data_IF_459861579689
#
_entry.id   IF_459861579689
#
_cell.length_a   1.000
_cell.length_b   1.000
_cell.length_c   1.000
_cell.angle_alpha   90.00
_cell.angle_beta   90.00
_cell.angle_gamma   90.00
#
_symmetry.space_group_name_H-M   'P 1'
#
loop_
_entity.id
_entity.type
_entity.pdbx_description
1 polymer ?
#
# COMPACT_ATOMS: atom_id res chain seq x y z
N UNK A 1 -6.50 -11.69 -18.79
CA UNK A 1 -6.23 -10.60 -17.72
C UNK A 1 -6.62 -10.76 -16.31
N UNK A 2 -5.97 -10.45 -15.17
CA UNK A 2 -6.01 -10.92 -13.61
C UNK A 2 -7.11 -10.34 -13.54
N UNK A 3 -7.83 -10.12 -12.37
CA UNK A 3 -8.83 -10.18 -11.94
C UNK A 3 -8.03 -8.59 -10.71
N UNK A 4 -8.18 -7.58 -11.19
CA UNK A 4 -8.40 -6.41 -10.28
C UNK A 4 -9.18 -5.78 -9.14
N UNK A 5 -8.48 -5.43 -8.13
CA UNK A 5 -9.73 -4.71 -6.92
C UNK A 5 -9.24 -3.86 -6.55
N UNK A 6 -9.76 -2.98 -6.04
CA UNK A 6 -9.71 -1.66 -5.15
C UNK A 6 -9.76 -1.67 -3.63
N UNK A 7 -8.77 -1.21 -2.90
CA UNK A 7 -8.63 -0.67 -1.86
C UNK A 7 -8.90 0.23 -1.32
N UNK A 8 -9.83 0.43 -0.23
CA UNK A 8 -10.00 1.89 -0.06
C UNK A 8 -9.22 2.31 1.52
N UNK A 9 -8.73 3.51 1.09
CA UNK A 9 -7.82 3.91 2.16
C UNK A 9 -8.61 5.52 2.78
N UNK A 10 -8.51 5.48 3.80
CA UNK A 10 -8.51 6.57 4.71
C UNK A 10 -7.44 7.51 5.11
N UNK A 11 -7.35 8.15 4.84
CA UNK A 11 -6.08 9.17 6.24
C UNK A 11 -6.94 10.37 6.09
N UNK A 12 -6.99 10.81 7.66
CA UNK A 12 -8.28 11.65 8.18
C UNK A 12 -9.56 11.84 7.60
N UNK A 13 -9.77 12.93 6.80
CA UNK A 13 -11.15 12.90 6.02
C UNK A 13 -10.67 12.61 4.70
N UNK A 14 -9.88 12.34 4.18
CA UNK A 14 -9.14 12.00 2.91
C UNK A 14 -9.60 10.40 2.18
N UNK A 15 -9.54 10.43 1.39
CA UNK A 15 -9.80 8.95 0.80
C UNK A 15 -9.11 8.87 -0.75
N UNK A 16 -7.94 7.46 -0.20
CA UNK A 16 -7.13 7.16 -1.20
C UNK A 16 -7.44 5.73 -1.90
N UNK A 17 -8.06 5.67 -2.85
CA UNK A 17 -8.03 4.36 -4.31
C UNK A 17 -6.88 3.82 -4.72
N UNK A 18 -6.71 2.68 -4.55
CA UNK A 18 -5.39 1.97 -4.81
C UNK A 18 -6.49 0.31 -5.81
N UNK A 19 -5.65 0.78 -6.74
CA UNK A 19 -6.21 -0.69 -7.92
C UNK A 19 -4.85 -1.16 -7.97
N UNK A 20 -5.07 -2.67 -7.53
CA UNK A 20 -3.98 -3.73 -7.95
C UNK A 20 -4.66 -5.16 -8.09
N UNK A 21 -4.17 -6.18 -8.50
CA UNK A 21 -4.58 -7.29 -8.81
C UNK A 21 -5.27 -8.12 -7.44
N UNK A 22 -6.30 -8.88 -7.10
CA UNK A 22 -6.96 -9.24 -6.34
C UNK A 22 -5.94 -10.19 -5.14
N UNK A 23 -5.06 -10.99 -5.43
CA UNK A 23 -4.12 -11.44 -4.74
C UNK A 23 -3.23 -10.45 -3.95
N UNK A 24 -2.43 -9.33 -4.30
CA UNK A 24 -2.23 -8.89 -3.96
C UNK A 24 -2.84 -7.46 -3.45
N UNK A 25 -4.51 -6.87 -3.33
CA UNK A 25 -5.05 -6.22 -2.95
C UNK A 25 -5.07 -6.55 -1.08
N UNK A 26 -5.57 -7.84 -1.04
CA UNK A 26 -5.58 -8.49 -0.06
C UNK A 26 -4.73 -8.43 1.44
N UNK A 27 -3.42 -8.79 0.41
CA UNK A 27 -1.82 -8.81 1.09
C UNK A 27 -1.67 -6.97 1.70
N UNK A 28 -2.03 -6.07 0.37
CA UNK A 28 -1.89 -4.56 1.03
C UNK A 28 -3.21 -4.35 1.92
N UNK A 29 -4.46 -4.79 2.01
CA UNK A 29 -4.76 -4.88 3.35
C UNK A 29 -4.55 -5.47 4.59
N UNK A 30 -3.73 -6.30 4.21
CA UNK A 30 -3.08 -7.34 5.85
C UNK A 30 -1.70 -6.68 6.28
N UNK A 31 -0.97 -6.05 5.24
CA UNK A 31 -0.16 -5.49 5.84
C UNK A 31 -0.28 -3.83 6.34
N UNK A 32 -1.26 -3.39 5.94
CA UNK A 32 -2.00 -2.12 5.89
C UNK A 32 -2.79 -2.07 7.63
N UNK A 33 -3.33 -3.27 7.75
CA UNK A 33 -3.92 -3.04 9.44
C UNK A 33 -2.74 -3.73 10.24
N UNK A 34 -1.68 -4.27 9.91
CA UNK A 34 -0.47 -4.78 10.34
C UNK A 34 0.94 -3.59 10.91
N UNK A 35 1.11 -2.65 9.77
CA UNK A 35 1.46 -1.51 10.01
C UNK A 35 0.77 -0.33 11.00
N UNK A 36 -0.45 -0.38 10.77
CA UNK A 36 -1.09 0.67 11.87
C UNK A 36 -1.01 0.15 13.52
N UNK A 37 -0.73 -1.00 13.33
CA UNK A 37 -0.89 -1.93 14.84
C UNK A 37 0.44 -1.65 15.68
N UNK A 38 1.60 -1.40 14.49
CA UNK A 38 2.97 -1.22 15.34
C UNK A 38 3.00 0.17 15.31
N UNK A 39 3.07 0.58 14.12
CA UNK A 39 3.20 2.02 14.00
C UNK A 39 3.21 2.83 15.04
N UNK A 40 2.56 2.88 16.31
CA UNK A 40 2.35 3.76 17.03
C UNK A 40 3.55 3.39 18.43
N UNK A 41 4.08 2.06 18.40
CA UNK A 41 5.33 1.91 19.02
C UNK A 41 6.47 2.31 18.79
N UNK A 42 6.78 2.85 17.74
CA UNK A 42 7.84 3.54 16.65
C UNK A 42 8.15 4.36 17.81
N UNK A 43 9.36 5.21 17.94
CA UNK A 43 9.72 6.11 18.76
C UNK A 43 10.51 7.47 18.25
N UNK A 44 10.88 7.47 16.94
CA UNK A 44 11.23 8.61 15.62
C UNK A 44 10.20 9.78 16.19
N UNK A 45 11.03 10.64 16.14
CA UNK A 45 9.77 12.00 15.62
C UNK A 45 9.20 12.42 14.71
N UNK A 46 9.85 11.45 13.45
CA UNK A 46 8.94 11.52 12.28
C UNK A 46 8.87 10.63 11.68
N UNK A 47 7.74 9.64 12.72
CA UNK A 47 6.85 8.91 12.13
C UNK A 47 5.80 9.57 11.60
N UNK A 48 5.05 8.75 10.00
CA UNK A 48 4.78 9.08 8.90
C UNK A 48 2.53 8.84 9.31
N UNK A 49 1.95 9.74 9.43
CA UNK A 49 0.63 9.46 9.43
C UNK A 49 0.99 8.25 8.36
N UNK A 50 -0.35 7.15 8.82
CA UNK A 50 -0.47 6.19 8.03
C UNK A 50 -2.26 6.04 7.99
N UNK A 51 -2.63 6.15 6.31
CA UNK A 51 -4.19 5.34 6.28
C UNK A 51 -4.49 4.13 6.24
N UNK A 52 -5.88 4.27 7.08
CA UNK A 52 -6.58 2.86 7.54
C UNK A 52 -6.87 2.14 6.18
N UNK A 53 -6.81 1.46 5.40
CA UNK A 53 -7.78 -0.03 5.14
C UNK A 53 -9.09 -0.27 5.59
N UNK A 54 -9.95 0.88 4.61
CA UNK A 54 -11.60 1.05 5.23
C UNK A 54 -12.48 -0.02 4.34
N UNK A 55 -11.95 -0.11 3.56
CA UNK A 55 -12.70 -1.12 2.33
C UNK A 55 -11.95 -1.99 0.90
N UNK A 56 -12.49 -3.19 1.31
CA UNK A 56 -12.21 -3.20 -0.79
C UNK A 56 -13.28 -3.80 -1.17
N UNK A 57 -13.08 -4.13 -3.17
CA UNK A 57 -13.81 -4.23 -3.39
C UNK A 57 -13.73 -4.55 -5.07
N UNK A 58 -14.82 -4.98 -6.23
CA UNK A 58 -14.23 -5.76 -7.53
C UNK A 58 -14.46 -4.65 -8.27
N UNK A 59 -15.30 -3.72 -7.91
CA UNK A 59 -15.57 -2.62 -8.82
C UNK A 59 -15.78 -1.10 -8.16
N UNK A 60 -15.27 -0.22 -8.71
CA UNK A 60 -15.01 1.64 -8.38
C UNK A 60 -15.87 2.25 -9.06
N UNK A 61 -16.57 3.24 -9.05
CA UNK A 61 -16.75 4.63 -9.83
C UNK A 61 -16.46 5.47 -9.23
N UNK A 62 -15.66 6.39 -9.69
CA UNK A 62 -15.22 7.62 -9.01
C UNK A 62 -16.00 8.51 -9.47
N UNK A 63 -16.73 9.50 -9.02
CA UNK A 63 -17.73 10.24 -9.25
C UNK A 63 -17.71 11.90 -8.84
N UNK A 64 -16.57 12.04 -8.79
CA UNK A 64 -15.56 13.38 -8.22
C UNK A 64 -13.88 13.21 -8.85
N UNK A 65 -13.64 14.64 -9.62
CA UNK A 65 -12.61 14.83 -10.80
C UNK A 65 -11.59 14.80 -9.92
N UNK A 66 -11.58 15.46 -8.65
CA UNK A 66 -10.31 15.51 -7.75
C UNK A 66 -10.13 13.88 -6.85
N UNK A 67 -11.08 12.57 -7.21
CA UNK A 67 -10.47 11.59 -7.00
C UNK A 67 -9.48 10.88 -8.01
N UNK A 68 -8.72 10.20 -7.92
CA UNK A 68 -7.99 9.61 -9.32
C UNK A 68 -7.32 7.90 -8.56
N UNK A 69 -7.85 7.32 -9.46
CA UNK A 69 -6.72 6.24 -8.93
C UNK A 69 -5.32 5.99 -8.89
N UNK A 70 -4.39 5.63 -7.99
CA UNK A 70 -3.20 5.07 -7.90
C UNK A 70 -2.95 3.65 -7.79
N UNK A 71 -1.90 3.39 -8.67
CA UNK A 71 -1.57 2.11 -8.65
C UNK A 71 -1.24 1.24 -7.64
N UNK A 72 -1.38 0.02 -7.13
CA UNK A 72 -0.89 -0.80 -6.22
C UNK A 72 0.85 -0.65 -5.91
N UNK A 73 1.96 -0.32 -7.22
CA UNK A 73 3.33 -0.10 -6.56
C UNK A 73 3.44 1.41 -6.26
N UNK A 74 2.86 1.99 -7.50
CA UNK A 74 3.19 3.29 -6.37
C UNK A 74 2.44 3.67 -5.49
N UNK A 75 1.73 3.18 -4.80
CA UNK A 75 1.28 3.18 -3.11
C UNK A 75 2.17 2.91 -2.41
N UNK A 76 2.60 1.42 -2.88
CA UNK A 76 3.53 0.65 -2.49
C UNK A 76 5.01 1.47 -1.94
N UNK A 77 5.88 1.83 -3.47
CA UNK A 77 6.30 2.74 -3.35
C UNK A 77 6.84 3.82 -2.69
N UNK A 78 5.06 4.70 -2.89
CA UNK A 78 5.37 6.20 -1.26
C UNK A 78 5.60 5.53 -0.32
N UNK A 79 5.11 4.38 0.58
CA UNK A 79 5.42 3.47 1.74
C UNK A 79 6.62 3.30 2.10
N UNK A 80 7.10 2.47 0.96
CA UNK A 80 8.45 2.53 1.54
C UNK A 80 9.04 3.48 1.76
N UNK A 81 8.94 4.56 0.65
CA UNK A 81 9.75 5.74 1.20
C UNK A 81 9.24 6.31 2.10
N UNK A 82 8.20 6.31 2.65
CA UNK A 82 8.22 7.16 4.16
C UNK A 82 8.88 6.41 5.12
N UNK A 83 8.59 4.73 5.02
CA UNK A 83 9.02 4.04 6.38
C UNK A 83 10.44 4.12 6.33
N UNK A 84 11.17 4.45 5.25
CA UNK A 84 12.53 4.08 4.67
C UNK A 84 13.39 5.47 5.69
N UNK A 85 12.14 6.60 5.71
CA UNK A 85 12.93 7.96 6.03
C UNK A 85 12.69 8.06 7.42
N UNK A 86 12.39 7.39 8.20
CA UNK A 86 12.52 6.82 9.88
C UNK A 86 13.73 6.90 10.31
N UNK A 87 13.71 7.45 11.19
CA UNK A 87 15.25 7.84 12.04
C UNK A 87 15.04 7.02 12.98
N UNK A 88 14.98 5.20 13.01
CA UNK A 88 15.17 4.14 13.93
C UNK A 88 15.57 2.96 13.00
N UNK A 89 16.20 2.50 13.94
CA UNK A 89 16.88 1.08 13.30
C UNK A 89 16.54 0.09 14.56
N UNK A 90 15.83 -0.05 14.81
CA UNK A 90 14.83 -0.83 15.89
C UNK A 90 13.66 -1.76 15.51
N UNK A 91 13.19 -2.68 16.24
CA UNK A 91 12.12 -3.15 16.24
C UNK A 91 10.99 -2.20 16.89
N UNK A 92 9.95 -2.45 16.41
CA UNK A 92 9.24 -2.72 14.77
C UNK A 92 9.76 -2.52 13.15
N UNK A 93 10.59 -1.76 13.37
CA UNK A 93 10.63 -0.37 12.11
C UNK A 93 11.38 -1.97 11.09
N UNK A 94 12.13 -2.34 11.69
CA UNK A 94 13.29 -3.26 10.45
C UNK A 94 11.61 -4.79 9.67
N UNK A 95 11.17 -5.18 11.16
CA UNK A 95 10.05 -5.80 10.38
C UNK A 95 9.20 -5.18 9.54
N UNK A 96 8.56 -4.42 9.77
CA UNK A 96 7.61 -3.18 8.83
C UNK A 96 8.16 -3.22 7.42
N UNK A 97 9.59 -2.40 7.34
CA UNK A 97 10.15 -2.36 6.19
C UNK A 97 10.05 -3.38 5.31
N UNK A 98 10.83 -4.67 6.12
CA UNK A 98 10.87 -6.08 5.37
C UNK A 98 9.27 -6.85 4.44
N UNK A 99 8.30 -6.19 5.44
CA UNK A 99 7.10 -6.76 4.75
C UNK A 99 6.71 -5.60 3.54
N UNK A 100 6.90 -4.49 3.59
CA UNK A 100 6.76 -3.32 2.86
C UNK A 100 7.67 -3.99 1.22
N UNK A 101 9.21 -4.10 1.37
CA UNK A 101 9.94 -4.43 0.75
C UNK A 101 9.45 -6.12 -0.25
N UNK A 102 8.91 -6.93 0.52
CA UNK A 102 8.11 -7.90 0.02
C UNK A 102 7.50 -8.11 -0.84
N UNK A 103 6.32 -7.30 -0.25
CA UNK A 103 5.38 -7.15 -1.27
C UNK A 103 5.49 -5.78 -2.71
N UNK A 104 6.26 -4.84 -2.26
CA UNK A 104 6.92 -4.07 -3.51
C UNK A 104 7.79 -5.06 -4.51
N UNK A 105 8.53 -5.97 -4.27
CA UNK A 105 9.15 -6.58 -5.32
C UNK A 105 8.30 -7.71 -5.56
N UNK A 106 7.09 -8.60 -5.20
CA UNK A 106 6.12 -8.93 -5.79
C UNK A 106 5.46 -8.54 -6.89
N UNK A 107 4.95 -6.95 -6.40
CA UNK A 107 4.45 -6.83 -7.63
C UNK A 107 5.03 -6.29 -8.22
N UNK A 108 6.32 -5.61 -8.12
CA UNK A 108 7.14 -5.47 -9.61
C UNK A 108 7.50 -6.20 -10.34
N UNK A 109 7.86 -7.73 -10.16
CA UNK A 109 7.77 -8.86 -10.66
C UNK A 109 6.68 -9.02 -11.53
N UNK A 110 5.47 -8.82 -10.48
CA UNK A 110 4.33 -9.02 -11.97
C UNK A 110 3.76 -8.28 -12.84
N UNK A 111 4.54 -6.81 -12.29
CA UNK A 111 4.15 -6.25 -13.45
C UNK A 111 4.66 -5.97 -14.86
N UNK A 112 6.34 -6.77 -14.41
CA UNK A 112 7.47 -7.29 -15.10
C UNK A 112 6.83 -8.40 -16.30
N UNK A 113 6.27 -9.33 -15.23
CA UNK A 113 5.68 -10.60 -16.69
C UNK A 113 4.20 -9.97 -17.13
N UNK A 114 3.44 -9.30 -16.89
CA UNK A 114 2.47 -8.41 -17.13
C UNK A 114 2.62 -7.99 -18.60
N UNK A 115 4.04 -7.04 -18.31
CA UNK A 115 4.52 -6.06 -19.29
C UNK A 115 5.07 -7.07 -20.89
N UNK A 116 5.29 -8.11 -20.30
CA UNK A 116 5.95 -9.02 -21.17
C UNK A 116 4.49 -9.91 -21.94
N UNK A 117 3.77 -10.26 -21.22
CA UNK A 117 2.63 -11.00 -21.89
C UNK A 117 1.88 -10.26 -22.75
N UNK A 118 2.14 -9.17 -22.56
CA UNK A 118 1.25 -7.26 -23.64
C UNK A 118 2.22 -7.77 -24.78
N UNK A 119 3.10 -8.30 -25.41
CA UNK A 119 4.39 -8.19 -26.31
C UNK A 119 3.66 -8.95 -26.95
#
# INVERSE_FOLDING_TARGET
MPKMRYVILQQNQELQFVEMPEDYAYQLSALNLRLNKEIDKLTAENVPDLPLAVAECDSLDLLREEYSLESGLDYINRLEHAFAAIQEQNYPLISLLTEIRALQAQLEQWYEEEEERAQ
#
